data_IF_992821915387
#
_entry.id   IF_992821915387
#
_cell.length_a   1.000
_cell.length_b   1.000
_cell.length_c   1.000
_cell.angle_alpha   90.00
_cell.angle_beta   90.00
_cell.angle_gamma   90.00
#
_symmetry.space_group_name_H-M   'P 1'
#
loop_
_entity.id
_entity.type
_entity.pdbx_description
1 polymer ?
#
# COMPACT_ATOMS: atom_id res chain seq x y z
N UNK A 1 17.89 7.28 21.15
CA UNK A 1 17.54 5.93 21.70
C UNK A 1 16.16 5.32 20.73
N UNK A 2 16.10 4.56 19.69
CA UNK A 2 15.15 3.93 18.89
C UNK A 2 14.55 3.25 19.56
N UNK A 3 13.53 3.12 20.33
CA UNK A 3 12.90 1.89 20.65
C UNK A 3 12.75 0.84 19.80
N UNK A 4 12.98 -0.28 20.34
CA UNK A 4 12.34 -1.60 19.28
C UNK A 4 10.66 -0.94 19.10
N UNK A 5 10.67 -0.98 18.02
CA UNK A 5 9.56 -1.33 17.58
C UNK A 5 8.63 -2.64 17.30
N UNK A 6 8.02 -2.91 17.66
CA UNK A 6 7.22 -4.34 17.63
C UNK A 6 6.64 -4.42 16.71
N UNK A 7 6.50 -5.47 16.07
CA UNK A 7 5.73 -5.71 14.75
C UNK A 7 4.54 -5.41 15.39
N UNK A 8 4.14 -5.99 16.96
CA UNK A 8 2.22 -6.06 17.08
C UNK A 8 1.73 -4.51 17.17
N UNK A 9 2.65 -3.53 17.64
CA UNK A 9 2.61 -2.11 18.15
C UNK A 9 2.05 -1.75 16.60
N UNK A 10 3.25 -2.00 15.10
CA UNK A 10 2.81 -1.33 14.43
C UNK A 10 1.82 -1.68 13.54
N UNK A 11 1.43 -3.09 13.67
CA UNK A 11 0.49 -3.67 13.49
C UNK A 11 -0.97 -3.02 14.17
N UNK A 12 -1.04 -2.63 15.20
CA UNK A 12 -2.12 -2.27 16.14
C UNK A 12 -2.54 -0.56 16.00
N UNK A 13 -1.44 0.35 15.39
CA UNK A 13 -1.28 1.54 14.81
C UNK A 13 -2.70 1.39 14.01
N UNK A 14 -2.01 0.93 12.93
CA UNK A 14 -2.87 0.90 11.66
C UNK A 14 -3.96 0.24 11.29
N UNK A 15 -4.59 -0.61 12.25
CA UNK A 15 -5.36 -0.82 12.91
C UNK A 15 -7.12 0.37 12.50
N UNK A 16 -8.01 0.56 11.45
CA UNK A 16 -8.77 1.08 11.62
C UNK A 16 -8.57 2.47 11.05
N UNK A 17 -7.03 2.93 10.73
CA UNK A 17 -6.52 4.28 9.95
C UNK A 17 -7.03 3.79 8.63
N UNK A 18 -7.35 5.11 8.11
CA UNK A 18 -7.40 5.56 6.15
C UNK A 18 -5.92 6.04 6.26
N UNK A 19 -4.92 5.49 5.05
CA UNK A 19 -3.81 5.78 4.62
C UNK A 19 -3.58 6.60 4.05
N UNK A 20 -2.87 7.37 3.05
CA UNK A 20 -2.99 7.52 1.58
C UNK A 20 -0.96 7.37 1.34
N UNK A 21 -0.76 7.18 0.38
CA UNK A 21 0.83 6.55 -0.19
C UNK A 21 0.78 7.32 -1.41
N UNK A 22 1.46 8.04 -1.65
CA UNK A 22 2.03 8.46 -2.87
C UNK A 22 3.45 7.74 -3.24
N UNK A 23 3.21 7.69 -4.89
CA UNK A 23 4.25 7.01 -5.35
C UNK A 23 4.16 5.33 -5.11
N UNK A 24 2.83 5.12 -5.14
CA UNK A 24 2.37 3.75 -5.12
C UNK A 24 3.10 2.68 -6.02
N UNK A 25 3.55 3.45 -7.67
CA UNK A 25 3.65 2.91 -8.56
C UNK A 25 5.26 2.58 -8.62
N UNK A 26 6.07 3.04 -7.66
CA UNK A 26 7.75 3.11 -6.94
C UNK A 26 7.86 1.74 -6.82
N UNK A 27 9.08 0.60 -6.93
CA UNK A 27 9.32 -0.31 -6.69
C UNK A 27 9.11 -0.11 -5.03
N UNK A 28 9.31 0.51 -4.09
CA UNK A 28 9.33 0.51 -2.76
C UNK A 28 7.78 0.96 -2.62
N UNK A 29 7.21 1.38 -3.29
CA UNK A 29 5.71 1.78 -3.39
C UNK A 29 4.70 0.51 -3.25
N UNK A 30 5.03 -0.45 -3.86
CA UNK A 30 4.42 -1.47 -4.24
C UNK A 30 4.30 -2.61 -3.46
N UNK A 31 5.87 -2.30 -2.63
CA UNK A 31 6.06 -3.70 -1.81
C UNK A 31 5.36 -3.21 -0.37
N UNK A 32 5.26 -1.73 -0.40
CA UNK A 32 4.61 -1.18 1.11
C UNK A 32 3.46 -1.31 1.06
N UNK A 33 2.36 -1.32 -0.36
CA UNK A 33 1.11 -1.51 -0.64
C UNK A 33 0.64 -3.20 -0.24
N UNK A 34 1.59 -3.92 -0.67
CA UNK A 34 1.42 -5.33 -0.68
C UNK A 34 1.58 -5.81 1.19
N UNK A 35 2.81 -5.33 1.34
CA UNK A 35 2.59 -5.17 3.23
C UNK A 35 2.23 -5.28 3.52
N UNK A 36 1.67 -3.95 3.75
CA UNK A 36 -0.06 -3.31 4.78
C UNK A 36 -0.89 -4.33 4.45
N UNK A 37 -1.64 -4.71 3.28
CA UNK A 37 -2.46 -5.16 3.03
C UNK A 37 -2.52 -7.25 3.53
N UNK A 38 -1.07 -7.52 3.32
CA UNK A 38 -0.61 -8.83 4.08
C UNK A 38 -0.47 -8.76 5.41
N UNK A 39 0.14 -7.63 6.25
CA UNK A 39 0.31 -7.69 7.45
C UNK A 39 -1.06 -7.20 8.50
N UNK A 40 -1.72 -6.28 7.79
CA UNK A 40 -2.44 -5.81 7.93
C UNK A 40 -3.49 -5.66 7.86
N UNK A 41 -4.40 -6.57 7.54
CA UNK A 41 -5.31 -6.35 6.55
C UNK A 41 -7.34 -5.43 7.49
N UNK A 42 -6.79 -5.15 8.47
CA UNK A 42 -8.09 -4.51 9.20
C UNK A 42 -7.40 -2.59 8.76
N UNK A 43 -6.83 -2.54 7.66
CA UNK A 43 -6.92 -1.16 7.42
C UNK A 43 -8.47 -0.79 6.98
N UNK A 44 -8.78 0.60 7.21
CA UNK A 44 -10.06 0.89 7.07
C UNK A 44 -10.38 1.42 5.53
N UNK A 45 -9.32 1.95 4.72
CA UNK A 45 -9.16 2.43 3.61
C UNK A 45 -7.64 2.74 3.00
N UNK A 46 -6.89 2.31 1.95
CA UNK A 46 -5.44 2.81 1.40
C UNK A 46 -6.22 3.78 -0.21
N UNK A 47 -5.75 4.74 0.17
CA UNK A 47 -5.77 5.67 -0.88
C UNK A 47 -4.19 5.73 -1.69
N UNK A 48 -4.46 5.37 -3.08
CA UNK A 48 -3.41 5.74 -3.53
C UNK A 48 -2.87 6.66 -4.65
N UNK A 49 -1.91 7.78 -4.73
CA UNK A 49 -2.09 8.93 -5.44
C UNK A 49 -1.92 8.39 -6.40
N UNK A 50 -2.29 8.43 -7.60
CA UNK A 50 -1.28 8.08 -9.05
C UNK A 50 -1.45 9.73 -10.06
N UNK A 51 -0.17 9.42 -10.68
CA UNK A 51 -0.21 10.75 -11.46
C UNK A 51 -0.41 10.03 -12.65
N UNK A 52 -1.72 10.71 -13.32
CA UNK A 52 -2.06 10.39 -14.93
C UNK A 52 -3.12 11.45 -15.36
N UNK A 53 -2.89 11.71 -16.74
CA UNK A 53 -3.83 12.65 -17.18
C UNK A 53 -4.96 12.69 -16.91
N UNK A 54 -5.72 11.06 -16.88
CA UNK A 54 -7.46 10.73 -16.61
C UNK A 54 -7.60 9.93 -15.93
N UNK A 55 -8.69 9.38 -14.98
CA UNK A 55 -9.10 7.93 -14.87
C UNK A 55 -9.08 6.84 -15.04
N UNK A 56 -8.99 6.69 -16.51
CA UNK A 56 -8.87 5.46 -16.84
C UNK A 56 -7.56 5.27 -16.87
N UNK A 57 -6.43 6.31 -17.66
CA UNK A 57 -5.05 6.27 -17.58
C UNK A 57 -4.65 5.78 -15.88
N UNK A 58 -5.41 6.43 -15.04
CA UNK A 58 -4.72 6.66 -13.54
C UNK A 58 -5.35 4.69 -13.72
N UNK A 59 -6.30 4.56 -13.59
CA UNK A 59 -6.70 2.60 -13.62
C UNK A 59 -5.96 1.82 -13.86
N UNK A 60 -5.89 1.81 -15.51
CA UNK A 60 -4.31 1.15 -15.85
C UNK A 60 -3.21 0.98 -15.12
N UNK A 61 -2.67 2.28 -14.74
CA UNK A 61 -0.94 2.06 -13.65
C UNK A 61 -1.31 1.36 -12.98
N UNK A 62 -2.96 1.39 -11.90
CA UNK A 62 -2.77 0.54 -10.79
C UNK A 62 -2.84 -1.03 -11.46
N UNK A 63 -3.72 -1.08 -12.88
CA UNK A 63 -3.80 -2.54 -12.51
C UNK A 63 -2.56 -3.41 -13.03
N UNK A 64 -1.85 -2.48 -14.00
CA UNK A 64 -0.68 -2.88 -14.41
C UNK A 64 0.69 -3.08 -13.88
N UNK A 65 0.90 -2.23 -12.66
CA UNK A 65 2.09 -1.51 -11.70
C UNK A 65 1.81 -2.38 -10.58
N UNK A 66 0.77 -2.31 -9.86
CA UNK A 66 0.50 -2.82 -8.56
C UNK A 66 -0.26 -3.92 -8.03
N UNK A 67 -1.27 -4.17 -9.58
CA UNK A 67 -1.82 -5.35 -8.80
C UNK A 67 -1.56 -6.81 -9.82
N UNK A 68 -0.33 -6.60 -10.52
CA UNK A 68 0.28 -7.90 -11.03
C UNK A 68 1.65 -8.31 -9.92
N UNK A 69 2.00 -6.89 -8.82
CA UNK A 69 2.88 -7.20 -8.50
C UNK A 69 2.35 -8.25 -7.05
N UNK A 70 0.91 -8.11 -6.65
CA UNK A 70 -0.24 -8.91 -5.42
C UNK A 70 0.13 -10.75 -6.07
N UNK A 71 0.32 -11.19 -7.19
CA UNK A 71 0.03 -12.35 -8.24
C UNK A 71 1.29 -12.84 -8.00
N UNK A 72 2.39 -12.06 -7.99
CA UNK A 72 3.88 -12.59 -8.06
C UNK A 72 4.33 -13.13 -6.83
N UNK A 73 3.96 -12.58 -5.77
CA UNK A 73 4.26 -12.94 -4.03
C UNK A 73 3.12 -13.44 -3.25
N UNK A 74 1.95 -14.44 -3.96
CA UNK A 74 0.99 -14.99 -3.32
C UNK A 74 1.78 -16.41 -3.81
#
# INVERSE_FOLDING_TARGET
MIGEMDADSVVGYFRGKSILITGSTGFLGKVLVEKILRVQPDVKKLYLLIRAPDAESAKLRIQTEVKYLFLFFS
#
